data_IF_692345167886
#
_entry.id   IF_692345167886
#
_cell.length_a   1.000
_cell.length_b   1.000
_cell.length_c   1.000
_cell.angle_alpha   90.00
_cell.angle_beta   90.00
_cell.angle_gamma   90.00
#
_symmetry.space_group_name_H-M   'P 1'
#
loop_
_entity.id
_entity.type
_entity.pdbx_description
1 polymer ?
#
# COMPACT_ATOMS: atom_id res chain seq x y z
N UNK A 1 -1.38 -20.35 11.77
CA UNK A 1 -1.39 -19.80 10.35
C UNK A 1 -0.97 -20.14 9.65
N UNK A 2 -1.31 -21.00 8.50
CA UNK A 2 -0.31 -21.66 7.32
C UNK A 2 0.72 -20.49 6.95
N UNK A 3 1.98 -21.14 6.61
CA UNK A 3 2.53 -20.08 6.20
C UNK A 3 2.40 -20.14 4.44
N UNK A 4 2.30 -19.25 3.84
CA UNK A 4 1.06 -18.97 2.50
C UNK A 4 2.64 -18.24 1.52
N UNK A 5 2.46 -19.15 0.27
CA UNK A 5 3.39 -18.46 -0.67
C UNK A 5 2.93 -17.12 -1.28
N UNK A 6 4.24 -16.62 -1.90
CA UNK A 6 4.15 -15.26 -2.32
C UNK A 6 2.98 -15.14 -3.07
N UNK A 7 2.41 -16.42 -4.14
CA UNK A 7 0.96 -15.62 -4.89
C UNK A 7 0.03 -16.28 -4.04
N UNK A 8 -0.07 -16.51 -3.23
CA UNK A 8 -1.01 -16.65 -2.19
C UNK A 8 -1.20 -15.48 -0.95
N UNK A 9 -0.04 -14.50 -0.50
CA UNK A 9 -0.24 -13.46 -0.14
C UNK A 9 -0.95 -11.94 -1.12
N UNK A 10 -0.13 -12.34 -2.65
CA UNK A 10 -0.69 -11.60 -3.62
C UNK A 10 -2.26 -11.31 -3.34
N UNK A 11 -2.50 -12.55 -3.95
CA UNK A 11 -4.21 -12.99 -4.20
C UNK A 11 -4.86 -12.69 -2.60
N UNK A 12 -4.38 -12.70 -1.56
CA UNK A 12 -5.53 -12.42 -0.36
C UNK A 12 -5.57 -11.12 -0.57
N UNK A 13 -3.96 -10.23 -0.77
CA UNK A 13 -4.47 -8.21 -0.75
C UNK A 13 -5.13 -8.38 -1.78
N UNK A 14 -5.26 -8.62 -3.03
CA UNK A 14 -6.13 -8.58 -4.02
C UNK A 14 -7.93 -8.13 -3.08
N UNK A 15 -8.22 -9.24 -2.97
CA UNK A 15 -9.69 -9.68 -2.08
C UNK A 15 -9.47 -8.47 -0.99
N UNK A 16 -8.88 -8.19 -0.36
CA UNK A 16 -8.83 -7.15 0.62
C UNK A 16 -8.97 -5.68 -0.02
N UNK A 17 -8.33 -5.33 -1.14
CA UNK A 17 -8.20 -4.18 -2.09
C UNK A 17 -9.45 -3.87 -2.47
N UNK A 18 -10.25 -5.01 -2.95
CA UNK A 18 -11.45 -5.25 -3.72
C UNK A 18 -12.37 -5.17 -2.49
N UNK A 19 -12.57 -5.32 -1.50
CA UNK A 19 -13.43 -5.29 0.02
C UNK A 19 -13.33 -3.49 0.06
N UNK A 20 -11.86 -3.17 0.10
CA UNK A 20 -11.80 -1.77 0.61
C UNK A 20 -12.40 -0.91 -0.64
N UNK A 21 -12.64 -0.97 -1.98
CA UNK A 21 -12.93 -0.25 -2.81
C UNK A 21 -11.47 0.11 -3.82
N UNK A 22 -10.55 -0.64 -3.72
CA UNK A 22 -9.04 -0.02 -4.10
C UNK A 22 -8.88 -0.87 -5.48
N UNK A 23 -9.91 -0.86 -6.93
CA UNK A 23 -9.99 -1.75 -8.35
C UNK A 23 -8.77 -2.07 -8.64
N UNK A 24 -8.02 -0.68 -8.48
CA UNK A 24 -7.10 -0.87 -9.49
C UNK A 24 -5.86 -1.97 -8.90
N UNK A 25 -5.91 -1.11 -7.63
CA UNK A 25 -4.60 -2.08 -6.63
C UNK A 25 -4.55 -3.47 -6.32
N UNK A 26 -6.07 -4.00 -6.51
CA UNK A 26 -6.67 -5.36 -6.21
C UNK A 26 -6.01 -5.97 -7.87
N UNK A 27 -6.45 -5.55 -9.03
CA UNK A 27 -6.28 -6.01 -10.17
C UNK A 27 -4.66 -6.37 -10.64
N UNK A 28 -4.18 -4.81 -9.88
CA UNK A 28 -2.92 -5.24 -9.52
C UNK A 28 -1.71 -6.25 -8.96
N UNK A 29 -2.40 -6.31 -7.68
CA UNK A 29 -2.09 -7.70 -7.26
C UNK A 29 -2.48 -9.24 -7.75
N UNK A 30 -3.27 -9.33 -8.34
CA UNK A 30 -3.83 -10.58 -8.83
C UNK A 30 -2.63 -10.81 -10.56
N UNK A 31 -2.25 -9.48 -10.82
CA UNK A 31 -1.31 -9.48 -11.94
C UNK A 31 -0.41 -9.98 -11.66
N UNK A 32 0.25 -9.49 -10.24
CA UNK A 32 1.79 -9.32 -9.85
C UNK A 32 1.76 -11.39 -9.45
N UNK A 33 0.73 -12.20 -8.96
CA UNK A 33 0.59 -13.02 -8.43
C UNK A 33 0.62 -14.03 -10.01
N UNK A 34 0.10 -13.88 -11.42
CA UNK A 34 0.10 -14.57 -12.40
C UNK A 34 1.69 -14.54 -12.87
N UNK A 35 2.35 -13.43 -12.82
CA UNK A 35 3.81 -12.71 -13.47
C UNK A 35 4.61 -13.70 -12.31
N UNK A 36 4.05 -13.63 -11.16
CA UNK A 36 5.04 -14.54 -10.10
C UNK A 36 4.65 -16.11 -10.57
N UNK A 37 3.89 -16.82 -10.62
CA UNK A 37 3.65 -18.05 -11.12
C UNK A 37 4.02 -18.76 -12.46
N UNK A 38 3.95 -17.25 -13.30
CA UNK A 38 4.68 -17.43 -14.73
C UNK A 38 6.49 -16.93 -14.92
N UNK A 39 7.09 -17.18 -13.58
CA UNK A 39 8.49 -17.14 -13.43
C UNK A 39 9.05 -15.83 -13.46
N UNK A 40 8.18 -14.60 -14.01
CA UNK A 40 8.42 -13.42 -13.80
C UNK A 40 9.04 -12.51 -13.53
N UNK A 41 9.24 -10.88 -13.41
CA UNK A 41 10.04 -10.19 -12.42
C UNK A 41 9.73 -10.09 -10.97
N UNK A 42 8.20 -10.49 -10.72
CA UNK A 42 7.77 -11.09 -9.33
C UNK A 42 8.71 -11.82 -9.22
N UNK A 43 8.65 -12.96 -9.59
CA UNK A 43 9.18 -14.06 -8.95
C UNK A 43 10.86 -13.71 -8.83
N UNK A 44 11.48 -13.09 -9.68
CA UNK A 44 13.12 -12.66 -9.85
C UNK A 44 12.83 -11.45 -8.85
N UNK A 45 12.24 -11.10 -8.09
CA UNK A 45 12.27 -9.88 -7.10
C UNK A 45 12.10 -10.40 -5.81
N UNK A 46 11.24 -11.66 -5.45
CA UNK A 46 10.46 -12.16 -4.54
C UNK A 46 10.90 -13.64 -4.22
N UNK A 47 11.33 -14.34 -5.28
CA UNK A 47 11.54 -15.49 -5.09
C UNK A 47 12.45 -16.28 -3.43
N UNK A 48 13.24 -15.41 -3.61
CA UNK A 48 13.78 -15.50 -2.05
C UNK A 48 13.80 -14.79 -0.97
N UNK A 49 11.99 -13.93 -0.72
CA UNK A 49 11.36 -14.02 0.73
C UNK A 49 10.97 -15.36 1.15
N UNK A 50 12.47 -15.09 2.22
CA UNK A 50 12.26 -16.22 3.76
C UNK A 50 11.45 -16.00 4.94
N UNK A 51 10.81 -15.11 4.66
CA UNK A 51 9.80 -14.54 6.26
C UNK A 51 8.20 -14.81 6.08
N UNK A 52 7.44 -13.85 5.97
CA UNK A 52 6.13 -14.38 5.93
C UNK A 52 5.13 -13.26 5.32
N UNK A 53 4.78 -13.66 3.95
CA UNK A 53 4.78 -12.29 2.78
C UNK A 53 3.28 -11.66 3.33
N UNK A 54 2.38 -12.18 3.75
CA UNK A 54 1.27 -11.37 4.76
C UNK A 54 2.02 -10.42 5.41
N UNK A 55 2.39 -11.22 6.82
CA UNK A 55 2.52 -10.43 7.55
C UNK A 55 3.30 -9.02 7.48
N UNK A 56 4.08 -9.42 6.11
CA UNK A 56 5.15 -8.59 5.88
C UNK A 56 4.70 -7.38 4.95
N UNK A 57 3.63 -7.73 4.50
CA UNK A 57 2.62 -6.85 3.58
C UNK A 57 3.77 -6.69 2.69
N UNK A 58 3.99 -8.02 2.03
CA UNK A 58 5.15 -8.04 0.76
C UNK A 58 4.26 -7.18 -0.29
N UNK A 59 2.61 -7.62 -0.54
CA UNK A 59 2.34 -6.94 -1.76
C UNK A 59 1.86 -5.58 -1.84
N UNK A 60 1.61 -4.96 -0.43
CA UNK A 60 1.20 -3.94 -0.56
C UNK A 60 3.09 -2.88 -0.10
N UNK A 61 4.05 -3.50 -0.55
CA UNK A 61 5.83 -2.93 -0.69
C UNK A 61 6.15 -3.12 -1.88
N UNK A 62 5.36 -3.88 -2.50
CA UNK A 62 5.63 -4.25 -4.26
C UNK A 62 4.60 -2.89 -5.00
N UNK A 63 3.09 -2.92 -4.58
CA UNK A 63 2.30 -1.79 -4.86
C UNK A 63 2.78 -0.42 -4.75
N UNK A 64 3.39 -0.52 -3.51
CA UNK A 64 4.43 0.95 -3.41
C UNK A 64 5.22 1.31 -3.58
N UNK A 65 6.31 0.48 -4.35
CA UNK A 65 7.84 0.61 -4.79
C UNK A 65 6.95 1.00 -6.40
N UNK A 66 6.04 0.51 -7.10
CA UNK A 66 5.53 0.89 -8.24
C UNK A 66 5.18 2.28 -8.63
N UNK A 67 4.13 2.89 -7.03
CA UNK A 67 3.32 4.17 -7.17
C UNK A 67 4.41 5.30 -6.86
N UNK A 68 5.81 4.57 -5.80
CA UNK A 68 6.92 5.66 -5.68
C UNK A 68 7.91 6.02 -7.00
N UNK A 69 7.76 4.99 -7.84
CA UNK A 69 8.56 4.68 -9.30
C UNK A 69 7.45 5.98 -9.81
N UNK A 70 6.32 5.44 -10.30
CA UNK A 70 5.21 6.70 -11.08
C UNK A 70 5.53 8.18 -10.46
N UNK A 71 5.18 8.49 -8.98
CA UNK A 71 5.08 9.45 -8.25
C UNK A 71 6.94 10.50 -8.70
N UNK A 72 7.76 9.67 -8.90
CA UNK A 72 9.04 10.39 -8.39
C UNK A 72 9.36 10.59 -10.18
N UNK A 73 8.97 10.32 -10.88
CA UNK A 73 8.89 10.46 -12.60
C UNK A 73 7.67 10.61 -13.08
N UNK A 74 7.48 12.05 -13.14
CA UNK A 74 6.26 12.39 -13.46
C UNK A 74 6.27 12.64 -14.96
N UNK A 75 7.09 12.55 -15.72
CA UNK A 75 7.33 12.93 -17.06
C UNK A 75 7.48 10.89 -17.46
N UNK A 76 7.71 9.94 -16.32
CA UNK A 76 8.13 8.91 -17.24
C UNK A 76 6.91 8.39 -17.42
N UNK A 77 7.12 7.16 -18.39
CA UNK A 77 6.43 6.27 -19.25
C UNK A 77 5.39 5.42 -17.97
N UNK A 78 5.77 4.88 -16.74
CA UNK A 78 5.10 4.32 -15.71
C UNK A 78 4.06 5.94 -15.42
N UNK A 79 4.19 6.53 -15.11
CA UNK A 79 3.28 7.51 -14.46
C UNK A 79 2.40 8.40 -15.54
N UNK A 80 2.63 8.31 -16.90
CA UNK A 80 1.49 8.31 -17.70
C UNK A 80 0.43 6.93 -17.87
N UNK A 81 0.62 6.59 -17.18
CA UNK A 81 -0.28 4.97 -17.65
C UNK A 81 -0.60 4.53 -15.94
N UNK A 82 0.12 5.02 -14.78
CA UNK A 82 -0.14 4.71 -13.22
C UNK A 82 -1.78 5.64 -13.41
N UNK A 83 -2.72 5.01 -12.43
CA UNK A 83 -3.86 5.41 -11.89
C UNK A 83 -3.99 6.92 -11.53
N UNK A 84 -4.88 7.98 -12.07
CA UNK A 84 -4.66 9.78 -11.71
C UNK A 84 -6.21 9.50 -11.52
N UNK A 85 -6.88 10.42 -10.42
CA UNK A 85 -7.90 11.05 -10.42
C UNK A 85 -8.81 11.56 -11.29
N UNK A 86 -9.72 10.77 -11.88
CA UNK A 86 -10.92 11.30 -12.98
C UNK A 86 -10.71 10.55 -14.27
N UNK A 87 -8.96 10.09 -14.45
CA UNK A 87 -8.58 9.26 -15.75
C UNK A 87 -8.76 7.57 -15.56
N UNK A 88 -9.08 7.23 -16.69
CA UNK A 88 -9.57 5.80 -17.15
C UNK A 88 -7.97 5.09 -16.92
N UNK A 89 -8.17 3.56 -16.36
CA UNK A 89 -7.15 3.10 -16.56
C UNK A 89 -7.12 1.93 -16.86
N UNK A 90 -5.86 0.72 -17.24
CA UNK A 90 -6.13 -0.27 -18.07
C UNK A 90 -4.80 -0.96 -17.36
N UNK A 91 -5.00 -2.44 -16.64
CA UNK A 91 -4.16 -3.01 -16.51
C UNK A 91 -3.30 -3.55 -17.57
N UNK A 92 -3.81 -4.06 -18.32
CA UNK A 92 -3.26 -4.36 -19.80
C UNK A 92 -1.96 -3.18 -20.73
N UNK A 93 -2.21 -1.66 -20.01
CA UNK A 93 -1.22 -0.55 -20.73
C UNK A 93 -0.84 -0.52 -19.14
N UNK A 94 -0.62 -0.81 -17.86
CA UNK A 94 -0.12 -0.47 -16.94
C UNK A 94 0.97 -1.43 -16.76
N UNK A 95 0.67 -2.60 -16.75
CA UNK A 95 1.66 -4.03 -16.40
C UNK A 95 2.64 -3.95 -17.32
N UNK A 96 2.39 -3.27 -18.89
CA UNK A 96 3.97 -4.15 -19.35
C UNK A 96 4.83 -3.04 -18.98
N UNK A 97 4.33 -1.51 -18.74
CA UNK A 97 5.36 -0.34 -18.49
C UNK A 97 5.84 -0.66 -17.11
N UNK A 98 4.61 -1.33 -15.77
CA UNK A 98 5.52 -1.51 -14.65
C UNK A 98 6.60 -2.68 -14.81
N UNK A 99 6.54 -3.69 -15.56
CA UNK A 99 6.79 -4.53 -15.96
C UNK A 99 8.90 -4.48 -16.17
N UNK A 100 9.20 -2.97 -17.17
CA UNK A 100 9.85 -2.21 -17.40
C UNK A 100 10.56 -1.42 -16.41
N UNK A 101 10.14 -1.00 -16.11
CA UNK A 101 10.18 -0.24 -14.97
C UNK A 101 10.66 -1.00 -13.34
N UNK A 102 10.36 -2.11 -13.13
CA UNK A 102 10.92 -2.63 -12.42
C UNK A 102 12.34 -3.12 -12.71
N UNK A 103 12.28 -3.62 -13.75
CA UNK A 103 13.79 -4.27 -14.37
C UNK A 103 14.80 -3.66 -14.29
N UNK A 104 13.96 -2.15 -14.85
CA UNK A 104 14.99 -0.87 -15.30
C UNK A 104 15.75 -0.32 -13.76
N UNK A 105 15.41 -1.07 -12.70
CA UNK A 105 15.17 -0.14 -11.22
C UNK A 105 15.39 -1.70 -10.12
N UNK A 106 15.97 -3.00 -10.70
CA UNK A 106 15.80 -3.95 -9.62
C UNK A 106 16.50 -3.60 -8.29
N UNK A 107 17.70 -3.18 -8.32
CA UNK A 107 18.29 -3.13 -6.91
C UNK A 107 17.38 -2.02 -5.78
N UNK A 108 17.07 -1.38 -6.88
CA UNK A 108 16.50 0.20 -5.88
C UNK A 108 15.36 -1.09 -5.17
N UNK A 109 14.63 -1.17 -6.11
CA UNK A 109 13.28 -2.27 -5.49
C UNK A 109 13.65 -3.25 -4.57
N UNK A 110 14.50 -4.18 -4.58
CA UNK A 110 14.74 -4.69 -3.64
C UNK A 110 15.27 -4.07 -2.34
N UNK A 111 16.10 -2.62 -2.13
CA UNK A 111 16.04 -1.90 -1.06
C UNK A 111 14.83 -1.40 -0.68
N UNK A 112 14.05 -0.94 -1.78
CA UNK A 112 12.18 0.09 -1.04
C UNK A 112 11.64 -1.41 -0.64
N UNK A 113 11.58 -2.76 -0.74
CA UNK A 113 10.86 -3.78 -0.51
C UNK A 113 11.55 -4.25 1.09
N UNK A 114 12.71 -3.89 1.41
CA UNK A 114 13.37 -3.97 3.10
C UNK A 114 12.26 -3.09 4.46
N UNK A 115 11.76 -2.14 3.54
CA UNK A 115 11.05 -1.02 4.36
C UNK A 115 9.66 -1.63 4.02
N UNK A 116 9.08 -1.83 5.95
CA UNK A 116 7.75 -1.51 5.96
C UNK A 116 6.69 -0.44 5.33
N UNK A 117 5.48 -0.79 4.91
CA UNK A 117 4.41 -0.06 4.63
C UNK A 117 4.17 0.79 5.71
N UNK A 118 3.91 2.03 5.43
CA UNK A 118 3.76 2.82 6.83
C UNK A 118 2.33 2.46 7.09
N UNK A 119 2.00 2.12 8.15
CA UNK A 119 0.28 1.34 8.19
C UNK A 119 -0.06 2.87 9.74
N UNK A 120 -0.86 3.14 8.88
CA UNK A 120 -1.94 4.57 9.47
C UNK A 120 -2.52 3.38 10.62
N UNK A 121 -2.06 2.86 11.74
CA UNK A 121 -2.68 1.97 13.13
C UNK A 121 -3.25 3.31 13.73
N UNK A 122 -4.73 3.56 13.68
CA UNK A 122 -5.23 4.49 14.44
C UNK A 122 -5.54 3.63 15.53
N UNK A 123 -5.58 2.77 15.40
CA UNK A 123 -5.92 2.18 17.06
C UNK A 123 -4.76 2.20 18.22
N UNK A 124 -3.34 2.58 18.09
CA UNK A 124 -2.60 3.57 18.76
C UNK A 124 -2.75 4.78 19.26
N UNK A 125 -3.46 5.52 18.86
CA UNK A 125 -4.29 6.02 19.55
C UNK A 125 -5.38 6.16 20.18
N UNK A 126 -6.40 4.74 20.61
CA UNK A 126 -7.37 4.48 21.50
C UNK A 126 -6.85 5.00 23.02
N UNK A 127 -6.08 5.37 23.13
CA UNK A 127 -5.09 5.01 25.08
C UNK A 127 -5.41 6.36 25.53
N UNK A 128 -5.58 7.99 24.18
CA UNK A 128 -5.88 9.15 24.31
C UNK A 128 -7.37 9.20 24.55
N UNK A 129 -8.53 8.38 23.98
CA UNK A 129 -9.71 7.90 24.44
C UNK A 129 -10.04 8.90 25.73
N UNK A 130 -9.83 8.13 26.95
CA UNK A 130 -10.47 8.37 28.42
C UNK A 130 -10.40 9.67 28.61
N UNK A 131 -8.68 10.32 28.21
CA UNK A 131 -8.16 11.45 28.57
C UNK A 131 -8.68 12.46 27.38
N UNK A 132 -9.25 12.27 26.58
CA UNK A 132 -10.15 13.16 26.05
C UNK A 132 -11.84 13.31 26.86
N UNK A 133 -12.37 12.32 27.42
CA UNK A 133 -13.35 12.24 27.78
C UNK A 133 -13.05 12.94 28.83
N UNK A 134 -12.46 12.80 30.17
CA UNK A 134 -11.46 13.67 30.85
C UNK A 134 -11.35 15.08 30.85
N UNK A 135 -10.88 15.25 29.48
CA UNK A 135 -10.84 16.89 29.56
C UNK A 135 -12.31 17.25 29.09
N UNK A 136 -13.28 16.95 28.57
CA UNK A 136 -14.74 17.19 28.32
C UNK A 136 -15.72 17.49 29.35
N UNK A 137 -15.08 16.27 30.29
CA UNK A 137 -15.87 16.80 31.84
C UNK A 137 -15.65 17.59 31.93
N UNK A 138 -14.59 18.37 31.97
CA UNK A 138 -13.41 19.35 32.96
C UNK A 138 -13.68 20.37 32.20
N UNK A 139 -14.09 20.60 31.17
CA UNK A 139 -13.90 22.33 30.13
C UNK A 139 -15.02 22.22 29.32
N UNK A 140 -16.22 23.47 29.48
CA UNK A 140 -17.49 23.53 29.29
C UNK A 140 -17.47 24.31 28.00
N UNK A 141 -16.35 24.37 26.78
CA UNK A 141 -16.27 25.33 26.33
C UNK A 141 -15.85 24.28 24.97
N UNK A 142 -16.01 25.20 23.53
CA UNK A 142 -15.45 24.47 22.59
C UNK A 142 -13.66 23.73 22.24
N UNK A 143 -13.36 22.93 22.04
CA UNK A 143 -12.26 22.10 22.00
C UNK A 143 -11.70 21.71 20.47
N UNK A 144 -10.41 21.96 20.21
CA UNK A 144 -9.73 21.86 18.89
C UNK A 144 -8.66 20.57 19.36
N UNK A 145 -8.61 19.82 18.65
CA UNK A 145 -7.97 18.96 18.62
C UNK A 145 -6.46 18.70 17.16
N UNK A 146 -5.53 19.28 18.01
CA UNK A 146 -4.01 19.45 17.20
C UNK A 146 -3.09 18.46 16.94
N UNK A 147 -3.26 17.25 15.54
CA UNK A 147 -2.59 16.90 16.04
C UNK A 147 -1.01 16.68 14.67
N UNK A 148 -0.18 16.81 15.32
CA UNK A 148 1.02 16.67 14.62
C UNK A 148 1.46 15.92 13.44
N UNK A 149 1.45 16.04 12.15
CA UNK A 149 1.70 14.71 11.20
C UNK A 149 0.60 13.89 11.44
N UNK A 150 -0.80 14.06 11.09
CA UNK A 150 -1.92 13.36 11.07
C UNK A 150 -1.84 12.47 10.09
N UNK A 151 -0.88 12.50 8.94
CA UNK A 151 -0.90 12.07 7.69
C UNK A 151 -2.35 12.20 7.14
N UNK A 152 -2.68 10.87 6.66
CA UNK A 152 -4.86 10.91 6.47
C UNK A 152 -5.46 11.63 7.10
N UNK A 153 -5.29 11.98 8.76
CA UNK A 153 -6.20 13.07 9.46
C UNK A 153 -6.79 12.09 10.28
N UNK A 154 -6.88 10.42 10.06
CA UNK A 154 -7.75 9.58 10.68
C UNK A 154 -8.26 9.79 12.06
N UNK A 155 -7.32 10.35 13.24
CA UNK A 155 -7.47 10.88 14.49
C UNK A 155 -8.45 12.19 14.71
N UNK A 156 -8.50 13.11 13.51
CA UNK A 156 -8.89 14.43 13.45
C UNK A 156 -10.29 13.93 13.36
N UNK A 157 -11.22 13.06 13.52
CA UNK A 157 -12.29 12.67 13.14
C UNK A 157 -13.49 12.47 14.11
N UNK A 158 -12.54 12.85 15.26
CA UNK A 158 -13.05 12.16 16.52
C UNK A 158 -14.70 13.01 16.70
N UNK A 159 -15.11 14.24 16.03
CA UNK A 159 -16.43 14.35 16.25
C UNK A 159 -17.55 13.85 15.28
N UNK A 160 -17.14 12.88 14.65
CA UNK A 160 -18.07 12.08 13.86
C UNK A 160 -18.38 10.28 13.81
#
# INVERSE_FOLDING_TARGET
MVDVGVPQALRQQAIWCKAFDSPFTAELCETMADDFEAGGIIADLTGGWITHPVQDALALRLAGALHAIALTEPEGRLAQVWPQQGRAWSMAEAWPVAVESLRAREHWVRDFLKSPPQTNEVRRAVGLWPGLCAAAEAFDGPMDVLELGASAGLNLSMDR
#
